data_IF_096306330602
#
_entry.id   IF_096306330602
#
_cell.length_a   1.000
_cell.length_b   1.000
_cell.length_c   1.000
_cell.angle_alpha   90.00
_cell.angle_beta   90.00
_cell.angle_gamma   90.00
#
_symmetry.space_group_name_H-M   'P 1'
#
loop_
_entity.id
_entity.type
_entity.pdbx_description
1 polymer ?
2 polymer ?
3 polymer ?
4 non-polymer ?
5 water ?
#
loop_
_entity_poly.entity_id
_entity_poly.type
_entity_poly.pdbx_seq_one_letter_code
_entity_poly.pdbx_strand_id
1 'polydeoxyribonucleotide' '(DC)(DC)(DG)(DG)(DA)(DG)(DG)(DA)(DC)(DA)(DG)(DT)(DC)(DC)(DT)(DC)(DC)(DG)(DG)' ?
2 'polydeoxyribonucleotide' '(DC)(DC)(DG)(DG)(DA)(DG)(DG)(DA)(DC)(DT)(DG)(DT)(DC)(DC)(DT)(DC)(DC)(DG)(DG)' ?
#
# COMPACT_ATOMS: atom_id res chain seq x y z
N UNK C 8 18.69 -10.41 -12.33
CA UNK C 8 18.34 -9.78 -11.07
C UNK C 8 17.97 -10.63 -9.86
N UNK C 9 17.27 -11.73 -10.11
CA UNK C 9 16.75 -12.62 -9.10
C UNK C 9 17.82 -13.56 -8.55
N UNK C 10 18.30 -13.26 -7.35
CA UNK C 10 19.26 -14.10 -6.68
C UNK C 10 18.65 -15.47 -6.42
N UNK C 11 19.44 -16.54 -6.24
CA UNK C 11 18.83 -17.85 -5.97
C UNK C 11 18.22 -18.02 -4.58
N UNK C 12 17.37 -19.04 -4.42
CA UNK C 12 16.70 -19.40 -3.18
C UNK C 12 17.54 -19.48 -1.93
N UNK C 13 18.71 -20.09 -2.05
CA UNK C 13 19.62 -20.23 -0.95
C UNK C 13 20.28 -18.91 -0.63
N UNK C 14 20.86 -18.12 -1.56
CA UNK C 14 21.45 -16.85 -1.13
C UNK C 14 20.36 -15.91 -0.61
N UNK C 15 19.12 -16.04 -1.16
CA UNK C 15 17.90 -15.37 -0.70
C UNK C 15 17.62 -15.73 0.75
N UNK C 16 17.59 -17.04 1.00
CA UNK C 16 17.38 -17.57 2.32
C UNK C 16 18.40 -16.98 3.27
N UNK C 17 19.61 -16.87 2.72
CA UNK C 17 20.76 -16.43 3.48
C UNK C 17 21.08 -14.92 3.53
N UNK C 18 20.38 -14.08 2.75
CA UNK C 18 20.61 -12.65 2.70
C UNK C 18 22.04 -12.34 2.33
N UNK C 19 22.45 -13.04 1.29
CA UNK C 19 23.81 -12.87 0.76
C UNK C 19 23.88 -12.36 -0.69
N UNK C 20 25.05 -12.09 -1.27
CA UNK C 20 25.11 -11.62 -2.62
C UNK C 20 25.14 -12.83 -3.59
N UNK C 21 24.14 -13.03 -4.42
CA UNK C 21 24.20 -14.07 -5.44
C UNK C 21 24.96 -13.59 -6.66
N UNK C 22 25.72 -14.52 -7.23
CA UNK C 22 26.44 -14.27 -8.45
C UNK C 22 25.46 -14.28 -9.62
N UNK C 23 24.40 -15.11 -9.47
CA UNK C 23 23.22 -15.28 -10.35
C UNK C 23 23.38 -16.19 -11.54
N UNK C 24 24.46 -16.99 -11.62
CA UNK C 24 24.62 -17.84 -12.78
C UNK C 24 23.91 -19.19 -12.76
N UNK C 25 22.94 -19.25 -13.65
CA UNK C 25 22.13 -20.45 -13.87
C UNK C 25 22.91 -21.42 -14.80
N UNK C 26 23.21 -22.69 -14.47
CA UNK C 26 22.47 -23.58 -13.59
C UNK C 26 22.66 -23.52 -12.07
N UNK C 27 23.88 -23.51 -11.58
CA UNK C 27 24.12 -23.45 -10.15
C UNK C 27 25.02 -22.25 -10.10
N UNK C 28 24.63 -21.40 -9.15
CA UNK C 28 25.43 -20.23 -8.87
C UNK C 28 26.75 -20.65 -8.23
N UNK C 29 27.71 -19.73 -8.21
CA UNK C 29 29.02 -19.92 -7.65
C UNK C 29 28.98 -20.64 -6.34
N UNK C 30 28.35 -20.11 -5.29
CA UNK C 30 28.35 -20.83 -4.01
C UNK C 30 27.70 -22.22 -4.09
N UNK C 31 26.57 -22.44 -4.81
CA UNK C 31 25.91 -23.74 -4.86
C UNK C 31 26.84 -24.65 -5.63
N UNK C 32 27.33 -24.30 -6.78
CA UNK C 32 28.24 -25.10 -7.58
C UNK C 32 29.37 -25.75 -6.76
N UNK C 33 30.07 -24.80 -6.13
CA UNK C 33 31.23 -25.05 -5.32
C UNK C 33 30.88 -25.83 -4.05
N UNK C 34 29.67 -25.63 -3.53
CA UNK C 34 29.17 -26.36 -2.36
C UNK C 34 28.25 -27.53 -2.68
N UNK C 35 28.04 -27.88 -3.93
CA UNK C 35 27.10 -28.91 -4.35
C UNK C 35 25.77 -28.83 -3.60
N UNK C 36 25.19 -27.63 -3.66
CA UNK C 36 23.86 -27.36 -3.14
C UNK C 36 23.02 -27.19 -4.37
N UNK C 37 21.71 -27.48 -4.21
CA UNK C 37 20.68 -27.36 -5.24
C UNK C 37 20.43 -25.94 -5.75
N UNK C 38 20.64 -25.54 -7.02
CA UNK C 38 20.43 -24.15 -7.29
C UNK C 38 19.07 -24.17 -7.90
N UNK C 39 18.13 -23.64 -7.13
CA UNK C 39 16.79 -23.43 -7.58
C UNK C 39 16.61 -21.91 -7.55
N UNK C 40 16.20 -21.24 -8.64
CA UNK C 40 15.90 -19.80 -8.64
C UNK C 40 14.39 -19.98 -8.83
N UNK C 41 13.64 -19.86 -7.73
CA UNK C 41 12.19 -20.07 -7.68
C UNK C 41 11.43 -18.83 -8.11
N UNK C 42 10.16 -18.94 -8.59
CA UNK C 42 9.35 -17.77 -8.90
C UNK C 42 9.03 -16.87 -7.69
N UNK C 43 8.80 -15.61 -8.05
CA UNK C 43 8.38 -14.59 -7.10
C UNK C 43 6.95 -15.04 -6.76
N UNK C 44 6.52 -15.39 -5.53
CA UNK C 44 5.14 -15.86 -5.38
C UNK C 44 4.20 -14.76 -4.88
N UNK C 45 3.21 -14.72 -5.77
CA UNK C 45 2.08 -13.84 -5.71
C UNK C 45 1.42 -13.71 -4.34
N UNK C 46 1.09 -12.44 -4.08
CA UNK C 46 0.42 -11.96 -2.88
C UNK C 46 -0.93 -11.34 -3.28
N UNK C 47 -1.66 -10.78 -2.32
CA UNK C 47 -2.89 -10.03 -2.50
C UNK C 47 -2.63 -8.57 -2.94
N UNK C 48 -3.40 -7.89 -3.79
CA UNK C 48 -3.28 -6.48 -4.04
C UNK C 48 -3.48 -5.76 -2.72
N UNK C 49 -2.46 -4.96 -2.54
CA UNK C 49 -2.34 -4.08 -1.38
C UNK C 49 -2.87 -2.76 -1.93
N UNK C 50 -4.17 -2.69 -1.85
CA UNK C 50 -4.90 -1.61 -2.46
C UNK C 50 -5.84 -1.12 -1.41
N UNK C 51 -6.16 0.20 -1.36
CA UNK C 51 -7.04 0.73 -0.31
C UNK C 51 -8.37 0.00 -0.37
N UNK C 52 -8.89 -0.35 -1.55
CA UNK C 52 -10.11 -1.12 -1.70
C UNK C 52 -10.05 -2.40 -0.90
N UNK C 53 -8.98 -3.19 -1.13
CA UNK C 53 -8.88 -4.51 -0.52
C UNK C 53 -8.54 -4.36 0.95
N UNK C 54 -8.04 -3.25 1.47
CA UNK C 54 -7.82 -3.23 2.89
C UNK C 54 -9.16 -2.91 3.49
N UNK C 55 -9.86 -1.87 3.11
CA UNK C 55 -11.06 -1.52 3.84
C UNK C 55 -12.19 -2.48 3.57
N UNK C 56 -12.11 -3.20 2.45
CA UNK C 56 -13.07 -4.25 2.15
C UNK C 56 -12.99 -5.24 3.33
N UNK C 57 -11.87 -5.93 3.33
CA UNK C 57 -11.62 -6.98 4.26
C UNK C 57 -11.45 -6.50 5.68
N UNK C 58 -11.12 -5.25 6.05
CA UNK C 58 -11.08 -4.93 7.47
C UNK C 58 -12.49 -4.56 7.95
N UNK C 59 -13.40 -4.36 6.98
CA UNK C 59 -14.82 -4.12 7.23
C UNK C 59 -15.72 -5.34 7.02
N UNK C 60 -15.36 -6.35 6.24
CA UNK C 60 -16.10 -7.60 6.24
C UNK C 60 -15.98 -8.22 7.65
N UNK C 61 -14.74 -8.26 8.17
CA UNK C 61 -14.38 -8.74 9.49
C UNK C 61 -15.12 -7.95 10.55
N UNK C 62 -14.89 -6.63 10.66
CA UNK C 62 -15.62 -5.84 11.63
C UNK C 62 -16.89 -5.40 10.93
N UNK C 63 -17.88 -6.21 11.25
CA UNK C 63 -19.22 -6.19 10.67
C UNK C 63 -19.91 -7.42 11.23
N UNK C 64 -19.11 -8.49 11.35
CA UNK C 64 -19.48 -9.80 11.85
C UNK C 64 -18.71 -10.08 13.14
N UNK D 8 -3.92 26.23 2.30
CA UNK D 8 -3.48 25.50 1.11
C UNK D 8 -3.66 23.98 1.04
N UNK D 9 -4.95 23.75 0.86
CA UNK D 9 -5.57 22.48 0.52
C UNK D 9 -6.92 23.03 0.06
N UNK D 10 -7.64 22.23 -0.70
CA UNK D 10 -8.86 22.76 -1.20
C UNK D 10 -9.95 22.67 -0.16
N UNK D 11 -10.90 23.55 -0.25
CA UNK D 11 -12.02 23.51 0.65
C UNK D 11 -12.97 22.44 0.19
N UNK D 12 -13.80 22.03 1.10
CA UNK D 12 -14.79 21.00 0.88
C UNK D 12 -15.84 21.28 -0.21
N UNK D 13 -16.19 22.51 -0.61
CA UNK D 13 -17.26 22.65 -1.60
C UNK D 13 -16.59 22.37 -2.92
N UNK D 14 -15.47 23.05 -3.12
CA UNK D 14 -14.73 22.88 -4.34
C UNK D 14 -14.31 21.40 -4.40
N UNK D 15 -14.09 20.80 -3.23
CA UNK D 15 -13.70 19.43 -3.15
C UNK D 15 -14.79 18.53 -3.68
N UNK D 16 -16.03 18.51 -3.23
CA UNK D 16 -16.95 17.54 -3.79
C UNK D 16 -17.58 18.00 -5.09
N UNK D 17 -17.21 19.21 -5.52
CA UNK D 17 -17.69 19.70 -6.80
C UNK D 17 -16.53 19.56 -7.78
N UNK D 18 -15.37 19.16 -7.29
CA UNK D 18 -14.14 19.01 -8.04
C UNK D 18 -13.73 20.25 -8.85
N UNK D 19 -13.65 21.34 -8.06
CA UNK D 19 -13.31 22.64 -8.59
C UNK D 19 -12.09 23.24 -7.95
N UNK D 20 -11.50 24.12 -8.70
CA UNK D 20 -10.30 24.83 -8.33
C UNK D 20 -10.52 25.63 -7.06
N UNK D 21 -9.65 25.43 -6.10
CA UNK D 21 -9.74 26.30 -4.96
C UNK D 21 -8.62 27.34 -4.91
N UNK D 22 -8.94 28.48 -4.28
CA UNK D 22 -7.95 29.51 -4.09
C UNK D 22 -7.38 29.25 -2.70
N UNK D 23 -7.93 28.32 -1.89
CA UNK D 23 -7.37 27.85 -0.62
C UNK D 23 -7.06 28.91 0.47
N UNK D 24 -7.60 30.11 0.22
CA UNK D 24 -7.32 31.30 0.99
C UNK D 24 -8.22 31.41 2.21
N UNK D 25 -7.71 30.93 3.31
CA UNK D 25 -8.43 30.88 4.58
C UNK D 25 -8.77 32.27 5.15
N UNK D 26 -9.93 32.61 5.79
CA UNK D 26 -11.02 31.73 6.18
C UNK D 26 -12.11 31.45 5.14
N UNK D 27 -12.14 32.25 4.08
CA UNK D 27 -13.13 32.14 3.03
C UNK D 27 -12.41 32.23 1.68
N UNK D 28 -12.44 31.08 0.98
CA UNK D 28 -11.88 31.01 -0.35
C UNK D 28 -12.86 31.83 -1.20
N UNK D 29 -12.40 32.48 -2.25
CA UNK D 29 -13.22 33.32 -3.11
C UNK D 29 -14.64 32.89 -3.51
N UNK D 30 -14.85 31.63 -3.84
CA UNK D 30 -16.17 31.25 -4.28
C UNK D 30 -17.06 31.37 -3.09
N UNK D 31 -16.73 30.87 -1.89
CA UNK D 31 -17.64 30.98 -0.77
C UNK D 31 -17.77 32.45 -0.30
N UNK D 32 -16.72 33.30 -0.44
CA UNK D 32 -16.83 34.74 -0.16
C UNK D 32 -17.80 35.34 -1.17
N UNK D 33 -17.50 35.25 -2.47
CA UNK D 33 -18.37 35.73 -3.51
C UNK D 33 -19.77 35.20 -3.32
N UNK D 34 -19.92 33.89 -3.17
CA UNK D 34 -21.22 33.22 -3.21
C UNK D 34 -21.97 33.13 -1.90
N UNK D 35 -21.30 33.51 -0.83
CA UNK D 35 -21.84 33.44 0.51
C UNK D 35 -22.28 32.05 0.93
N UNK D 36 -21.29 31.17 0.93
CA UNK D 36 -21.47 29.78 1.30
C UNK D 36 -20.61 29.47 2.52
N UNK D 37 -20.85 28.40 3.27
CA UNK D 37 -19.96 28.08 4.36
C UNK D 37 -18.80 27.25 3.83
N UNK D 38 -17.69 27.84 4.19
CA UNK D 38 -16.42 27.37 3.77
C UNK D 38 -15.91 26.59 4.96
N UNK D 39 -15.39 25.43 4.62
CA UNK D 39 -14.84 24.55 5.60
C UNK D 39 -13.76 23.73 4.92
N UNK D 40 -12.65 23.73 5.61
CA UNK D 40 -11.50 22.94 5.26
C UNK D 40 -11.50 22.05 6.47
N UNK D 41 -12.25 20.96 6.33
CA UNK D 41 -12.30 19.96 7.35
C UNK D 41 -10.97 19.25 7.19
N UNK D 42 -10.45 18.56 8.23
CA UNK D 42 -9.06 18.12 8.31
C UNK D 42 -8.69 16.78 7.66
N UNK D 43 -7.43 16.43 7.86
CA UNK D 43 -6.81 15.27 7.28
C UNK D 43 -7.60 14.05 7.65
N UNK D 44 -8.30 13.39 6.69
CA UNK D 44 -9.02 12.14 6.94
C UNK D 44 -8.01 11.13 7.48
N UNK D 45 -8.07 10.61 8.71
CA UNK D 45 -7.11 9.60 9.10
C UNK D 45 -7.66 8.29 8.55
N UNK D 46 -6.79 7.34 8.13
CA UNK D 46 -7.22 6.01 7.63
C UNK D 46 -6.39 4.92 8.36
N UNK D 47 -6.58 3.64 8.03
CA UNK D 47 -5.74 2.57 8.57
C UNK D 47 -4.50 2.48 7.67
N UNK D 48 -3.39 1.85 8.01
CA UNK D 48 -2.16 1.91 7.24
C UNK D 48 -2.19 0.91 6.08
N UNK D 49 -1.94 1.30 4.84
CA UNK D 49 -2.02 0.30 3.77
C UNK D 49 -0.64 -0.39 3.78
N UNK D 50 -0.28 -1.11 4.84
CA UNK D 50 1.02 -1.74 4.93
C UNK D 50 0.74 -3.18 4.79
N UNK D 51 1.80 -3.97 4.58
CA UNK D 51 1.57 -5.35 4.41
C UNK D 51 1.15 -6.05 5.67
N UNK D 52 1.79 -5.96 6.82
CA UNK D 52 1.33 -6.72 7.99
C UNK D 52 -0.11 -6.46 8.31
N UNK D 53 -0.55 -5.19 8.21
CA UNK D 53 -1.91 -4.86 8.59
C UNK D 53 -2.89 -5.50 7.63
N UNK D 54 -2.56 -5.64 6.33
CA UNK D 54 -3.41 -6.32 5.34
C UNK D 54 -3.51 -7.81 5.74
N UNK D 55 -2.34 -8.35 6.05
CA UNK D 55 -2.19 -9.76 6.38
C UNK D 55 -2.82 -10.01 7.76
N UNK D 56 -2.47 -9.37 8.90
CA UNK D 56 -3.14 -9.46 10.20
C UNK D 56 -4.64 -9.60 10.08
N UNK D 57 -5.19 -8.63 9.34
CA UNK D 57 -6.59 -8.59 9.03
C UNK D 57 -6.98 -9.68 8.06
N UNK D 58 -6.49 -10.09 6.89
CA UNK D 58 -7.18 -11.20 6.22
C UNK D 58 -7.03 -12.50 6.99
N UNK D 59 -6.00 -12.63 7.84
CA UNK D 59 -5.81 -13.77 8.71
C UNK D 59 -6.88 -13.77 9.76
N UNK D 60 -7.17 -12.61 10.28
CA UNK D 60 -8.17 -12.51 11.29
C UNK D 60 -9.57 -12.69 10.73
N UNK D 61 -9.75 -12.48 9.45
CA UNK D 61 -11.02 -12.80 8.87
C UNK D 61 -10.97 -14.30 8.52
N UNK D 62 -9.92 -14.89 7.92
CA UNK D 62 -9.85 -16.31 7.57
C UNK D 62 -10.04 -17.24 8.77
N UNK D 63 -9.79 -16.67 9.95
CA UNK D 63 -10.01 -17.32 11.22
C UNK D 63 -11.45 -17.22 11.70
N UNK D 64 -12.35 -16.33 11.24
CA UNK D 64 -13.77 -16.29 11.68
C UNK D 64 -14.59 -17.42 11.07
#
# INVERSE_FOLDING_TARGET
>C
MKLLSSIEQACDICRLKKLKCSKEKPKCAKCLKNNWECRYSPKTKRSPLTRAHLTEVESRLERLEF
>D
MKLLSSIEQACDICRLKKLKCSKEKPKCAKCLKNNWECRYSPKTKRSPLTRAHLTEVESRLERLEF
#
